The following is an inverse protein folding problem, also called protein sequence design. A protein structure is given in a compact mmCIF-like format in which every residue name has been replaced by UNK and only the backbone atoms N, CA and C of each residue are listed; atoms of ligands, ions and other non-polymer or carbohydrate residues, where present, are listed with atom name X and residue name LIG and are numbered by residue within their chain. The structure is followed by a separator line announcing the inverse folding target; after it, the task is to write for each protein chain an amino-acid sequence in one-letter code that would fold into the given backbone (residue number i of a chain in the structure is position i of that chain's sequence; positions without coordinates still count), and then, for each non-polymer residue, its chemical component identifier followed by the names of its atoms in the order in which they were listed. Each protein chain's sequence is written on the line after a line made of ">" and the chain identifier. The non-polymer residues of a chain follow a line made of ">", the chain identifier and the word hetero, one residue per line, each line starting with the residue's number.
data_IF_416627354066
#
_entry.id   IF_416627354066
#
_cell.length_a   1.000
_cell.length_b   1.000
_cell.length_c   1.000
_cell.angle_alpha   90.00
_cell.angle_beta   90.00
_cell.angle_gamma   90.00
#
_symmetry.space_group_name_H-M   'P 1'
#
loop_
_entity.id
_entity.type
_entity.pdbx_description
1 polymer ?
#
# COMPACT_ATOMS: atom_id res chain seq x y z
N UNK A 1 11.72 9.41 -0.55
CA UNK A 1 10.91 9.76 0.17
C UNK A 1 11.38 9.40 1.21
N UNK A 2 11.15 8.01 1.83
CA UNK A 2 10.83 7.10 3.10
C UNK A 2 12.01 7.97 3.79
N UNK A 3 13.66 7.57 3.55
CA UNK A 3 14.42 7.86 4.34
C UNK A 3 14.73 9.49 4.83
N UNK A 4 13.80 10.38 4.13
CA UNK A 4 13.23 11.81 4.83
C UNK A 4 12.70 11.71 5.56
N UNK A 5 11.20 11.20 5.30
CA UNK A 5 10.25 11.19 6.81
C UNK A 5 11.07 10.40 7.76
N UNK A 6 11.35 9.54 7.56
CA UNK A 6 11.16 8.35 9.25
C UNK A 6 11.98 9.40 9.60
N UNK A 7 12.48 10.48 9.48
CA UNK A 7 13.64 11.35 10.77
C UNK A 7 12.70 11.90 11.31
N UNK A 8 11.69 12.33 11.19
CA UNK A 8 10.37 12.98 11.77
C UNK A 8 9.93 12.10 13.31
N UNK A 9 10.27 12.62 13.98
CA UNK A 9 9.77 12.08 15.25
C UNK A 9 8.57 11.26 15.92
N UNK A 10 7.61 12.41 15.27
CA UNK A 10 6.40 11.92 15.40
C UNK A 10 5.60 10.90 14.23
N UNK A 11 6.35 10.59 13.35
CA UNK A 11 5.81 9.50 12.69
C UNK A 11 6.21 7.88 12.79
N UNK A 12 4.74 7.61 13.20
CA UNK A 12 4.35 6.42 13.58
C UNK A 12 4.21 5.29 12.53
N UNK A 13 3.38 5.74 11.20
CA UNK A 13 2.94 5.00 9.91
C UNK A 13 3.32 5.38 8.83
N UNK A 14 3.85 4.73 8.15
CA UNK A 14 4.53 5.53 6.35
C UNK A 14 4.06 4.14 5.49
N UNK A 15 2.89 4.55 4.66
CA UNK A 15 1.98 3.65 3.60
C UNK A 15 2.76 4.40 2.22
N UNK A 16 3.13 3.41 1.83
CA UNK A 16 3.38 3.01 0.01
C UNK A 16 2.30 2.52 -0.57
N UNK A 17 1.40 2.94 -1.29
CA UNK A 17 0.35 2.57 -2.69
C UNK A 17 0.87 2.64 -3.85
N UNK A 18 0.87 1.12 -4.35
CA UNK A 18 1.24 0.96 -5.64
C UNK A 18 -0.11 0.42 -5.82
N UNK A 19 -0.38 1.64 -7.46
CA UNK A 19 -1.48 1.44 -7.71
C UNK A 19 -1.82 0.04 -9.36
N UNK A 20 -0.42 0.00 -9.75
CA UNK A 20 -0.25 -1.14 -10.97
C UNK A 20 -0.71 -2.35 -10.49
N UNK A 21 -0.29 -3.00 -9.30
CA UNK A 21 -0.46 -4.15 -8.68
C UNK A 21 -1.60 -3.80 -7.80
N UNK A 22 -1.87 -2.75 -7.41
CA UNK A 22 -2.67 -2.64 -6.13
C UNK A 22 -2.55 -3.19 -4.81
N UNK A 23 -1.20 -2.70 -4.86
CA UNK A 23 -0.53 -2.89 -3.30
C UNK A 23 -0.41 -2.00 -2.31
N UNK A 24 -0.18 -2.11 -1.30
CA UNK A 24 0.08 -1.53 -0.33
C UNK A 24 0.89 -1.94 0.71
N UNK A 25 1.75 -1.39 1.06
CA UNK A 25 3.17 -1.56 1.81
C UNK A 25 3.41 -0.59 3.07
N UNK A 26 3.32 -0.59 4.06
CA UNK A 26 3.11 -0.82 5.38
C UNK A 26 4.10 -0.74 6.52
N UNK A 27 4.87 0.34 6.35
CA UNK A 27 6.14 0.47 7.13
C UNK A 27 5.39 1.17 8.91
N UNK A 28 5.68 0.35 9.92
CA UNK A 28 5.01 0.88 11.34
C UNK A 28 6.34 0.73 12.26
N UNK A 29 7.04 2.36 12.65
CA UNK A 29 8.15 2.37 13.74
C UNK A 29 7.56 1.38 14.98
N UNK A 30 8.08 0.54 15.37
CA UNK A 30 7.98 -0.03 16.92
C UNK A 30 8.81 0.77 17.59
N UNK A 31 8.43 0.78 19.10
CA UNK A 31 8.88 0.87 20.25
C UNK A 31 10.56 0.98 20.56
N UNK A 32 10.94 0.25 19.58
CA UNK A 32 12.11 -0.24 19.37
C UNK A 32 12.90 1.50 18.36
N UNK A 33 12.58 1.86 17.55
CA UNK A 33 12.33 2.61 16.66
C UNK A 33 12.60 2.22 15.81
N UNK A 34 12.56 0.74 15.22
CA UNK A 34 12.90 -0.22 13.82
C UNK A 34 11.50 0.55 13.44
N UNK A 35 11.84 -0.12 11.79
CA UNK A 35 10.67 0.18 10.77
C UNK A 35 10.33 -1.57 10.47
N UNK A 36 9.06 -1.51 10.94
CA UNK A 36 8.99 -3.00 10.26
C UNK A 36 7.80 -2.69 9.09
N UNK A 37 7.93 -3.64 7.79
CA UNK A 37 6.98 -3.93 6.55
C UNK A 37 6.06 -4.85 7.48
N UNK A 38 4.69 -4.01 6.59
CA UNK A 38 3.06 -5.65 7.12
C UNK A 38 2.64 -4.96 5.42
N UNK A 39 2.98 -5.95 4.42
CA UNK A 39 2.48 -5.84 3.22
C UNK A 39 1.42 -6.67 2.90
N UNK A 40 0.40 -5.98 2.12
CA UNK A 40 -0.78 -6.05 1.94
C UNK A 40 -0.93 -6.93 0.37
N UNK A 41 -1.92 -8.22 1.21
CA UNK A 41 -2.06 -8.73 -0.29
C UNK A 41 -2.82 -8.08 -1.32
N UNK A 42 -2.59 -7.87 -3.11
CA UNK A 42 -3.73 -7.28 -4.19
C UNK A 42 -4.99 -6.70 -3.63
N UNK A 43 -5.74 -5.86 -3.79
CA UNK A 43 -6.98 -5.27 -3.23
C UNK A 43 -7.34 -5.33 -1.82
N UNK A 44 -6.22 -5.98 -1.29
CA UNK A 44 -6.40 -5.62 0.68
C UNK A 44 -7.09 -4.27 0.77
N UNK A 45 -7.67 -4.17 1.89
CA UNK A 45 -7.66 -2.88 3.03
C UNK A 45 -6.78 -3.07 3.89
N UNK A 46 -6.22 -1.36 4.75
CA UNK A 46 -5.33 -1.15 5.65
C UNK A 46 -5.61 -0.54 6.68
N UNK A 47 -5.26 -0.49 7.73
CA UNK A 47 -5.19 -0.08 8.90
C UNK A 47 -4.05 0.70 9.32
N UNK A 48 -4.34 2.22 9.47
CA UNK A 48 -3.34 3.03 10.03
C UNK A 48 -3.62 3.26 11.13
N UNK A 49 -3.33 2.31 12.32
CA UNK A 49 -3.67 2.33 13.90
C UNK A 49 -3.46 3.31 14.88
N UNK A 50 -2.19 4.66 14.05
CA UNK A 50 -1.59 5.46 14.84
C UNK A 50 -2.78 7.03 14.32
N UNK A 51 -3.82 6.57 13.53
CA UNK A 51 -4.76 7.43 13.77
C UNK A 51 -5.97 7.04 13.54
N UNK A 52 -6.09 5.36 14.15
CA UNK A 52 -7.42 4.75 13.90
C UNK A 52 -8.74 4.64 13.13
N UNK A 53 -7.80 4.55 11.76
CA UNK A 53 -8.35 4.62 10.49
C UNK A 53 -8.51 2.95 9.81
N UNK A 54 -9.12 2.48 9.64
CA UNK A 54 -9.59 1.02 8.69
C UNK A 54 -10.21 1.67 7.44
N UNK A 55 -9.59 1.53 6.17
CA UNK A 55 -10.15 1.40 5.34
C UNK A 55 -10.55 0.10 4.53
N UNK A 56 -11.51 -0.65 3.84
CA UNK A 56 -11.77 -1.43 3.25
C UNK A 56 -10.78 -1.57 1.49
N UNK A 57 -10.93 -2.99 1.24
CA UNK A 57 -9.96 -2.92 0.03
C UNK A 57 -10.96 -2.10 -1.14
N UNK A 58 -12.21 -2.51 -1.30
CA UNK A 58 -13.50 -2.83 -1.76
C UNK A 58 -13.33 -0.67 -1.98
N UNK A 59 -13.51 -0.07 -1.34
CA UNK A 59 -13.53 1.27 -0.73
C UNK A 59 -12.06 2.45 -1.33
N UNK A 60 -10.74 1.42 -0.77
CA UNK A 60 -9.31 1.58 -0.89
C UNK A 60 -9.24 1.54 -2.58
N UNK A 61 -10.01 0.71 -3.08
CA UNK A 61 -9.68 0.69 -5.02
C UNK A 61 -10.77 1.59 -5.68
N UNK A 62 -11.64 1.85 -5.39
CA UNK A 62 -13.29 1.86 -5.73
C UNK A 62 -13.03 2.86 -7.39
N UNK A 63 -12.04 3.75 -7.21
CA UNK A 63 -11.77 4.62 -8.45
C UNK A 63 -11.09 4.35 -8.96
N UNK A 64 -10.39 3.14 -8.66
CA UNK A 64 -8.82 2.69 -10.05
C UNK A 64 -9.43 1.94 -10.83
N UNK A 65 -10.08 2.25 -12.13
CA UNK A 65 -9.71 1.98 -13.70
C UNK A 65 -9.27 0.93 -13.75
N UNK A 66 -9.33 -0.18 -13.96
CA UNK A 66 -8.25 -1.28 -14.27
C UNK A 66 -8.42 -0.82 -15.76
N UNK A 67 -7.20 -0.95 -16.36
CA UNK A 67 -6.57 -1.75 -17.75
C UNK A 67 -6.98 -3.21 -17.20
N UNK A 68 -7.73 -3.93 -17.66
CA UNK A 68 -8.15 -5.16 -17.05
C UNK A 68 -7.40 -5.61 -18.61
N UNK A 69 -6.13 -6.18 -18.06
CA UNK A 69 -5.09 -7.02 -19.49
C UNK A 69 -5.96 -7.85 -20.24
N UNK A 70 -5.99 -6.85 -21.69
CA UNK A 70 -5.93 -7.67 -22.53
C UNK A 70 -4.99 -8.28 -22.91
N UNK A 71 -5.20 -10.01 -22.77
CA UNK A 71 -4.57 -11.06 -23.46
C UNK A 71 -4.45 -10.74 -24.97
N UNK A 72 -2.68 -10.50 -24.50
CA UNK A 72 -2.09 -9.80 -26.13
C UNK A 72 -2.18 -11.19 -26.35
N UNK A 73 -3.08 -11.32 -27.55
CA UNK A 73 -3.34 -12.39 -28.40
C UNK A 73 -1.92 -12.63 -29.35
N UNK A 74 -1.28 -13.65 -28.88
CA UNK A 74 -0.23 -13.94 -30.33
C UNK A 74 -0.86 -14.17 -31.31
N UNK A 75 -0.32 -13.55 -32.41
CA UNK A 75 -0.68 -14.11 -33.80
C UNK A 75 -0.45 -15.33 -34.74
N UNK A 76 -1.32 -16.33 -34.59
CA UNK A 76 -0.75 -17.37 -35.48
C UNK A 76 -0.03 -16.92 -36.37
N UNK A 77 1.57 -17.23 -37.03
CA UNK A 77 1.78 -17.24 -37.77
C UNK A 77 3.00 -17.68 -37.83
#
# INVERSE_FOLDING_TARGET
>A
KFAAYRMLASLQEYLLVDVDPRRCDLYRRGADGLWVLHPSEPGAGVELASVGVKVAGEALWAEIEGEASEPSASPPG
#
